data_IF_964155328436
#
_entry.id   IF_964155328436
#
_cell.length_a   1.000
_cell.length_b   1.000
_cell.length_c   1.000
_cell.angle_alpha   90.00
_cell.angle_beta   90.00
_cell.angle_gamma   90.00
#
_symmetry.space_group_name_H-M   'P 1'
#
loop_
_entity.id
_entity.type
_entity.pdbx_description
1 polymer ?
#
# COMPACT_ATOMS: atom_id res chain seq x y z
N UNK A 1 15.19 17.61 3.24
CA UNK A 1 14.39 16.91 2.90
C UNK A 1 14.58 15.60 4.01
N UNK A 2 13.63 15.83 4.93
CA UNK A 2 13.57 15.33 5.80
C UNK A 2 13.34 13.29 5.55
N UNK A 3 13.99 12.61 5.61
CA UNK A 3 13.94 11.22 5.64
C UNK A 3 12.61 10.87 6.47
N UNK A 4 11.42 10.63 6.30
CA UNK A 4 10.23 9.92 6.57
C UNK A 4 11.24 8.72 6.71
N UNK A 5 11.18 8.03 8.14
CA UNK A 5 11.46 7.12 8.41
C UNK A 5 10.32 5.88 8.02
N UNK A 6 10.28 5.22 7.39
CA UNK A 6 9.55 4.18 6.92
C UNK A 6 9.06 3.49 8.31
N UNK A 7 7.45 3.48 8.65
CA UNK A 7 7.22 2.56 9.89
C UNK A 7 6.41 1.09 9.52
N UNK A 8 6.29 0.29 9.93
CA UNK A 8 5.55 -0.80 9.65
C UNK A 8 5.13 -1.26 10.94
N UNK A 9 3.51 -0.65 11.24
CA UNK A 9 2.65 -0.66 12.77
C UNK A 9 2.08 -1.90 12.83
N UNK A 10 2.17 -2.96 11.67
CA UNK A 10 1.46 -4.07 11.53
C UNK A 10 2.28 -5.07 11.31
N UNK A 11 3.44 -5.06 11.61
CA UNK A 11 4.55 -6.03 11.80
C UNK A 11 4.33 -7.08 10.20
N UNK A 12 3.90 -6.24 9.36
CA UNK A 12 3.61 -6.77 7.75
C UNK A 12 4.97 -6.95 7.03
N UNK A 13 6.13 -6.42 7.37
CA UNK A 13 7.57 -6.41 6.63
C UNK A 13 8.12 -7.85 7.04
N UNK A 14 8.33 -8.99 5.65
CA UNK A 14 9.21 -10.08 5.96
C UNK A 14 10.18 -10.04 4.88
N UNK A 15 10.79 -11.39 5.11
CA UNK A 15 12.01 -11.58 3.73
C UNK A 15 11.79 -13.14 3.11
N UNK A 16 12.00 -13.26 2.16
CA UNK A 16 11.78 -14.57 1.93
C UNK A 16 13.03 -14.63 0.70
N UNK A 17 13.73 -15.89 0.40
CA UNK A 17 14.11 -16.46 -0.18
C UNK A 17 13.58 -16.66 -1.87
N UNK A 18 14.71 -16.09 -2.70
CA UNK A 18 14.51 -16.09 -3.93
C UNK A 18 15.18 -16.73 -4.79
N UNK A 19 15.96 -17.69 -4.30
CA UNK A 19 16.81 -18.59 -4.64
C UNK A 19 18.16 -18.21 -5.92
N UNK A 20 18.03 -16.30 -5.69
CA UNK A 20 19.02 -15.80 -5.84
C UNK A 20 19.34 -14.65 -4.96
N UNK A 21 18.89 -14.96 -3.74
CA UNK A 21 18.98 -13.52 -2.68
C UNK A 21 17.55 -13.50 -1.84
N UNK A 22 17.97 -12.98 -1.09
CA UNK A 22 16.53 -11.96 -0.01
C UNK A 22 16.14 -10.81 -0.47
N UNK A 23 14.56 -11.67 -0.32
CA UNK A 23 13.83 -10.13 -0.98
C UNK A 23 12.81 -9.78 0.48
N UNK A 24 11.97 -8.51 -0.16
CA UNK A 24 11.16 -8.04 0.89
C UNK A 24 10.04 -8.06 0.76
N UNK A 25 9.02 -8.38 1.32
CA UNK A 25 7.44 -8.36 1.14
C UNK A 25 7.02 -7.98 2.16
N UNK A 26 5.62 -7.15 2.04
CA UNK A 26 4.74 -7.02 2.82
C UNK A 26 3.47 -7.45 2.94
N UNK A 27 3.60 -8.61 3.87
CA UNK A 27 2.20 -9.64 3.97
C UNK A 27 1.36 -8.77 4.35
N UNK A 28 0.29 -8.88 3.48
CA UNK A 28 -1.05 -8.51 3.27
C UNK A 28 -2.17 -9.48 4.68
N UNK A 29 -1.08 -10.39 5.05
CA UNK A 29 -1.93 -11.56 6.31
C UNK A 29 -2.07 -10.81 7.34
N UNK A 30 -0.74 -9.90 7.75
CA UNK A 30 -1.01 -9.10 8.78
C UNK A 30 -2.25 -8.21 9.19
N UNK A 31 -3.12 -8.09 8.48
CA UNK A 31 -4.54 -7.55 8.40
C UNK A 31 -5.45 -8.35 8.40
N UNK A 32 -5.01 -9.36 8.65
CA UNK A 32 -6.22 -10.48 9.07
C UNK A 32 -7.31 -10.46 10.09
N UNK A 33 -6.12 -9.08 11.11
CA UNK A 33 -7.35 -9.02 12.51
C UNK A 33 -8.22 -7.39 12.60
N UNK A 34 -8.16 -6.94 11.10
CA UNK A 34 -8.72 -5.50 10.92
C UNK A 34 -9.70 -5.74 9.45
N UNK A 35 -9.39 -6.74 9.20
CA UNK A 35 -10.21 -7.10 7.61
C UNK A 35 -10.42 -8.12 7.06
N UNK A 36 -11.09 -9.05 6.68
CA UNK A 36 -11.65 -10.25 5.52
C UNK A 36 -10.61 -9.81 4.10
N UNK A 37 -10.06 -10.97 3.98
CA UNK A 37 -9.15 -10.07 2.81
C UNK A 37 -9.25 -10.95 1.53
N UNK A 38 -10.14 -12.05 1.72
CA UNK A 38 -10.67 -12.76 0.75
C UNK A 38 -11.82 -12.51 0.45
N UNK A 39 -12.25 -10.87 1.11
CA UNK A 39 -14.13 -10.74 0.34
C UNK A 39 -13.62 -9.43 -0.36
N UNK A 40 -12.45 -8.77 -0.07
CA UNK A 40 -11.27 -7.53 -0.91
C UNK A 40 -11.27 -8.06 -2.34
N UNK A 41 -11.85 -6.76 -3.10
CA UNK A 41 -11.42 -7.26 -4.68
C UNK A 41 -10.19 -6.97 -4.54
N UNK A 42 -9.46 -7.53 -5.66
CA UNK A 42 -7.93 -7.50 -5.74
C UNK A 42 -7.42 -6.63 -6.09
N UNK A 43 -8.04 -5.55 -6.68
CA UNK A 43 -8.02 -4.07 -6.77
C UNK A 43 -7.72 -3.28 -5.32
N UNK A 44 -8.29 -3.71 -4.28
CA UNK A 44 -8.45 -2.98 -2.97
C UNK A 44 -7.17 -3.53 -2.52
N UNK A 45 -7.11 -5.10 -2.61
CA UNK A 45 -5.71 -5.79 -1.65
C UNK A 45 -4.58 -4.68 -2.75
N UNK A 46 -4.55 -4.08 -3.65
CA UNK A 46 -3.36 -3.86 -4.59
C UNK A 46 -3.42 -2.38 -4.00
N UNK A 47 -3.73 -1.74 -3.67
CA UNK A 47 -4.32 -0.85 -2.85
C UNK A 47 -3.54 -0.50 -1.35
N UNK A 48 -4.25 -1.63 -0.94
CA UNK A 48 -3.87 -1.91 0.65
C UNK A 48 -2.55 -2.44 0.95
N UNK A 49 -1.59 -3.24 -0.25
CA UNK A 49 -0.50 -3.30 -0.15
C UNK A 49 0.81 -1.94 -0.03
N UNK A 50 -0.10 -1.43 -1.39
CA UNK A 50 0.58 -0.21 -1.44
C UNK A 50 1.04 1.01 0.13
N UNK A 51 -0.04 0.79 0.42
CA UNK A 51 -0.33 1.89 1.52
C UNK A 51 0.78 1.23 2.81
N UNK A 52 0.51 -0.55 2.94
CA UNK A 52 1.60 -0.70 3.99
C UNK A 52 2.88 -0.39 3.29
N UNK A 53 3.34 -0.69 2.08
CA UNK A 53 4.88 -0.71 1.67
C UNK A 53 5.34 0.71 1.91
N UNK A 54 4.32 1.65 1.97
CA UNK A 54 4.74 2.96 1.89
C UNK A 54 4.38 4.26 3.13
N UNK A 55 3.63 3.17 4.66
CA UNK A 55 3.60 4.05 5.38
C UNK A 55 4.97 5.06 6.28
N UNK A 56 4.30 5.77 6.28
CA UNK A 56 5.46 7.05 6.41
C UNK A 56 4.82 8.23 8.04
N UNK A 57 4.20 7.75 8.30
CA UNK A 57 3.31 8.72 9.28
C UNK A 57 3.17 10.15 8.78
N UNK A 58 3.19 10.06 7.01
CA UNK A 58 3.24 11.54 7.09
C UNK A 58 2.43 11.69 5.73
N UNK A 59 3.07 10.69 3.92
CA UNK A 59 1.82 11.35 3.17
C UNK A 59 0.74 9.85 3.58
N UNK A 60 1.20 8.45 3.90
CA UNK A 60 0.50 7.70 4.12
C UNK A 60 0.48 7.04 5.69
N UNK A 61 -0.31 7.49 6.34
CA UNK A 61 -0.80 7.26 7.64
C UNK A 61 -1.49 5.84 8.58
N UNK A 62 -1.13 5.34 9.18
CA UNK A 62 -1.99 3.91 9.43
C UNK A 62 -3.62 4.23 9.34
N UNK A 63 -3.66 5.08 9.68
CA UNK A 63 -5.80 5.40 9.18
C UNK A 63 -5.65 5.10 8.05
N UNK A 64 -5.08 5.99 7.27
CA UNK A 64 -5.23 5.21 5.35
C UNK A 64 -5.18 3.63 5.40
N UNK A 65 -4.43 3.01 5.82
CA UNK A 65 -4.42 1.47 5.61
C UNK A 65 -5.83 1.01 5.69
N UNK A 66 -6.05 1.15 7.48
CA UNK A 66 -7.50 1.00 8.35
C UNK A 66 -9.08 1.44 7.38
N UNK A 67 -8.52 2.84 7.03
CA UNK A 67 -9.82 2.99 5.78
C UNK A 67 -9.69 2.30 4.52
N UNK A 68 -8.72 1.61 4.42
CA UNK A 68 -8.69 1.05 2.74
C UNK A 68 -9.31 -0.29 3.24
N UNK A 69 -8.44 -0.85 4.40
CA UNK A 69 -8.89 -2.04 4.95
C UNK A 69 -10.28 -2.49 5.64
N UNK A 70 -10.99 -1.50 5.60
CA UNK A 70 -12.57 -1.67 5.77
C UNK A 70 -13.71 -0.79 4.49
N UNK A 71 -12.73 -0.72 3.39
CA UNK A 71 -13.53 -0.95 2.30
C UNK A 71 -14.58 -1.81 1.89
N UNK A 72 -15.80 -1.10 1.54
CA UNK A 72 -16.93 -1.83 1.11
C UNK A 72 -17.53 -1.68 0.02
N UNK A 73 -18.63 -2.33 -0.74
CA UNK A 73 -19.07 -2.00 -1.82
C UNK A 73 -19.72 -1.14 -2.08
N UNK A 74 -21.12 -0.92 -1.08
CA UNK A 74 -21.83 0.34 -0.56
C UNK A 74 -21.16 1.77 0.39
N UNK A 75 -19.98 1.22 0.81
CA UNK A 75 -19.64 2.45 1.99
C UNK A 75 -19.17 3.65 1.40
N UNK A 76 -18.95 4.06 2.47
CA UNK A 76 -18.55 6.17 2.13
C UNK A 76 -17.50 5.95 1.31
N UNK A 77 -16.84 6.88 0.38
CA UNK A 77 -15.79 7.20 -0.43
C UNK A 77 -14.84 8.20 0.29
N UNK A 78 -14.10 7.60 1.10
CA UNK A 78 -12.57 8.52 1.58
C UNK A 78 -11.98 8.70 0.38
N UNK A 79 -11.40 9.71 0.37
CA UNK A 79 -9.63 10.13 -0.26
C UNK A 79 -8.58 8.89 0.09
N UNK A 80 -8.06 8.23 -0.78
CA UNK A 80 -6.86 7.47 -0.10
C UNK A 80 -5.47 7.30 -0.67
N UNK A 81 -4.60 7.93 -0.25
CA UNK A 81 -3.17 8.03 -0.88
C UNK A 81 -2.73 7.04 -1.48
N UNK A 82 -2.35 7.32 -2.65
CA UNK A 82 -1.79 6.13 -3.71
C UNK A 82 -0.21 6.63 -4.37
N UNK A 83 0.62 5.62 -3.61
CA UNK A 83 1.80 5.65 -4.44
C UNK A 83 2.06 4.86 -5.55
N UNK A 84 2.03 5.34 -6.78
CA UNK A 84 2.05 4.41 -7.92
C UNK A 84 3.58 3.49 -8.10
N UNK A 85 3.93 2.58 -8.06
CA UNK A 85 5.08 1.92 -8.34
C UNK A 85 6.19 2.15 -9.73
N UNK A 86 5.53 2.84 -10.68
CA UNK A 86 5.95 3.22 -12.08
C UNK A 86 5.10 4.26 -12.69
N UNK A 87 5.73 5.06 -13.47
CA UNK A 87 4.73 5.92 -14.08
C UNK A 87 5.34 6.07 -16.02
N UNK A 88 4.78 5.54 -16.57
CA UNK A 88 4.65 5.79 -18.38
C UNK A 88 4.37 6.78 -18.30
N UNK A 89 4.96 7.60 -19.49
CA UNK A 89 4.97 8.90 -20.18
C UNK A 89 4.39 8.68 -22.02
N UNK A 90 3.92 9.33 -22.39
CA UNK A 90 3.97 9.32 -23.92
C UNK A 90 4.28 10.34 -24.41
N UNK A 91 4.76 10.34 -25.77
CA UNK A 91 5.66 10.99 -26.17
C UNK A 91 4.51 12.87 -26.24
N UNK A 92 3.33 12.66 -26.04
CA UNK A 92 2.70 14.17 -26.55
C UNK A 92 2.57 14.56 -25.17
N UNK A 93 2.66 13.79 -24.18
CA UNK A 93 2.17 14.35 -22.77
C UNK A 93 3.10 14.81 -22.00
N UNK A 94 4.02 14.61 -21.70
CA UNK A 94 5.49 15.15 -21.34
C UNK A 94 6.27 16.11 -21.84
N UNK A 95 5.40 16.90 -22.22
CA UNK A 95 5.39 18.71 -22.71
C UNK A 95 4.65 19.42 -21.75
N UNK A 96 5.25 20.78 -21.11
CA UNK A 96 6.25 20.83 -19.64
C UNK A 96 5.58 20.17 -18.57
N UNK A 97 6.25 19.85 -17.47
CA UNK A 97 6.07 19.95 -16.67
C UNK A 97 6.63 21.73 -15.42
#
# INVERSE_FOLDING_TARGET
>A
MENHKKIDPFNARTTFDTGNGQAVLYRLSALESITDLDKLPYSIRILLESALRNCDDFEVCEKDIRNIAAWTPNGERMEIPFKPARVILQDFTGVPC
#
